data_IF_187737119180
#
_entry.id   IF_187737119180
#
_cell.length_a   1.000
_cell.length_b   1.000
_cell.length_c   1.000
_cell.angle_alpha   90.00
_cell.angle_beta   90.00
_cell.angle_gamma   90.00
#
_symmetry.space_group_name_H-M   'P 1'
#
loop_
_entity.id
_entity.type
_entity.pdbx_description
1 polymer ?
#
# COMPACT_ATOMS: atom_id res chain seq x y z
N UNK A 1 -35.55 31.27 3.67
CA UNK A 1 -34.57 31.93 3.63
C UNK A 1 -33.19 30.92 3.82
N UNK A 2 -32.06 30.84 3.51
CA UNK A 2 -30.87 30.09 3.60
C UNK A 2 -29.66 30.99 4.11
N UNK A 3 -29.24 30.82 5.06
CA UNK A 3 -27.46 31.34 5.35
C UNK A 3 -26.92 30.10 6.31
N UNK A 4 -26.28 29.01 5.55
CA UNK A 4 -24.62 29.16 5.76
C UNK A 4 -23.89 28.99 6.93
N UNK A 5 -23.16 28.29 7.15
CA UNK A 5 -22.23 28.23 7.70
C UNK A 5 -21.04 26.51 6.83
N UNK A 6 -20.62 26.80 5.93
CA UNK A 6 -19.72 25.95 5.30
C UNK A 6 -18.57 26.04 6.56
N UNK A 7 -17.84 24.99 7.09
CA UNK A 7 -16.70 24.78 8.01
C UNK A 7 -15.47 24.96 6.68
N UNK A 8 -15.18 25.94 6.95
CA UNK A 8 -13.65 26.60 6.24
C UNK A 8 -12.47 25.30 6.84
N UNK A 9 -11.52 24.48 5.80
CA UNK A 9 -10.38 24.25 6.15
C UNK A 9 -9.14 25.22 7.04
N UNK A 10 -8.45 24.61 7.62
CA UNK A 10 -7.93 25.66 8.25
C UNK A 10 -6.66 25.85 7.33
N UNK A 11 -6.09 26.97 6.71
CA UNK A 11 -5.10 27.76 6.14
C UNK A 11 -4.12 27.39 6.52
N UNK A 12 -2.99 26.59 5.56
CA UNK A 12 -1.47 26.10 6.16
C UNK A 12 -0.78 27.64 4.89
N UNK A 13 -1.12 28.92 6.17
CA UNK A 13 -0.03 29.96 5.30
C UNK A 13 0.95 29.98 5.84
N UNK A 14 1.84 30.41 5.39
CA UNK A 14 3.44 30.35 6.18
C UNK A 14 3.92 29.28 6.81
N UNK A 15 5.21 28.56 6.10
CA UNK A 15 6.19 28.03 6.26
C UNK A 15 7.01 27.69 4.95
N UNK A 16 8.17 28.74 4.80
CA UNK A 16 9.24 28.80 4.22
C UNK A 16 8.93 29.87 2.85
N UNK A 17 9.63 30.95 2.93
CA UNK A 17 10.26 31.65 1.54
C UNK A 17 11.38 31.17 1.11
N UNK A 18 10.64 30.11 0.20
CA UNK A 18 11.77 28.98 -0.37
C UNK A 18 12.63 30.61 -1.66
N UNK A 19 13.64 31.46 -1.13
CA UNK A 19 14.56 31.85 -2.10
C UNK A 19 14.47 30.82 -3.73
N UNK A 20 13.65 31.55 -4.59
CA UNK A 20 13.51 30.77 -6.21
C UNK A 20 15.36 30.97 -6.63
N UNK A 21 15.54 30.09 -6.08
CA UNK A 21 16.95 29.59 -6.52
C UNK A 21 16.60 29.81 -8.06
N UNK A 22 17.49 30.29 -8.60
CA UNK A 22 18.05 30.36 -10.25
C UNK A 22 17.98 28.69 -10.76
N UNK A 23 16.69 28.57 -11.86
CA UNK A 23 16.80 26.74 -11.99
C UNK A 23 18.63 26.84 -12.53
N UNK A 24 18.57 25.54 -12.06
CA UNK A 24 20.38 25.22 -12.41
C UNK A 24 20.26 25.39 -14.07
N UNK A 25 21.80 25.48 -14.42
CA UNK A 25 21.30 25.68 -15.67
C UNK A 25 21.17 24.22 -16.67
N UNK A 26 20.72 24.27 -17.29
CA UNK A 26 20.36 23.21 -18.34
C UNK A 26 21.39 22.00 -18.63
N UNK A 27 21.04 20.84 -18.40
CA UNK A 27 22.20 19.84 -18.75
C UNK A 27 22.79 20.01 -19.93
N UNK A 28 23.98 19.18 -20.36
CA UNK A 28 24.47 19.89 -21.40
C UNK A 28 24.02 18.45 -22.46
N UNK A 29 23.24 18.25 -23.36
CA UNK A 29 22.45 18.06 -24.23
C UNK A 29 23.58 17.64 -25.54
N UNK A 30 23.38 16.50 -25.66
CA UNK A 30 24.28 16.21 -27.17
C UNK A 30 23.27 16.88 -28.12
N UNK A 31 24.25 17.56 -29.25
CA UNK A 31 23.43 17.76 -29.97
C UNK A 31 23.85 17.84 -31.72
N UNK A 32 22.72 17.82 -32.57
CA UNK A 32 23.30 17.60 -34.21
C UNK A 32 24.35 18.84 -34.68
N UNK A 33 24.69 18.68 -35.28
CA UNK A 33 25.19 19.93 -36.21
C UNK A 33 24.54 21.04 -36.90
N UNK A 34 22.63 21.27 -36.73
CA UNK A 34 22.05 22.05 -36.76
C UNK A 34 21.23 22.70 -35.20
N UNK A 35 22.29 22.27 -34.72
CA UNK A 35 22.00 22.54 -33.07
C UNK A 35 20.51 22.15 -32.19
N UNK A 36 19.97 20.91 -32.92
CA UNK A 36 18.79 20.23 -32.53
C UNK A 36 19.23 18.96 -31.48
N UNK A 37 18.57 18.87 -30.21
CA UNK A 37 18.89 17.72 -29.13
C UNK A 37 19.07 16.46 -29.66
N UNK A 38 19.62 15.57 -29.58
CA UNK A 38 19.60 14.35 -30.34
C UNK A 38 18.58 13.49 -29.46
N UNK A 39 17.45 12.67 -30.03
CA UNK A 39 16.86 11.63 -29.44
C UNK A 39 17.54 10.32 -29.15
N UNK A 40 18.73 10.48 -28.01
CA UNK A 40 19.75 9.33 -27.62
C UNK A 40 18.85 9.48 -26.25
N UNK A 41 19.02 7.92 -25.88
CA UNK A 41 18.16 7.73 -24.02
C UNK A 41 19.28 8.81 -22.84
N UNK A 42 20.48 8.74 -22.88
CA UNK A 42 21.51 10.05 -22.21
C UNK A 42 20.90 11.14 -22.10
N UNK A 43 20.30 11.57 -23.50
CA UNK A 43 19.28 13.08 -23.14
C UNK A 43 18.21 13.08 -22.83
N UNK A 44 17.49 12.50 -23.14
CA UNK A 44 15.72 12.01 -22.84
C UNK A 44 16.09 11.84 -20.96
N UNK A 45 16.85 10.62 -20.75
CA UNK A 45 16.81 10.49 -19.54
C UNK A 45 17.58 11.90 -18.82
N UNK A 46 18.25 12.58 -18.81
CA UNK A 46 18.61 13.85 -18.55
C UNK A 46 17.78 14.82 -18.36
N UNK A 47 16.78 15.17 -19.47
CA UNK A 47 15.30 15.95 -19.95
C UNK A 47 14.50 15.64 -18.52
N UNK A 48 14.31 14.18 -18.37
CA UNK A 48 13.30 13.56 -17.76
C UNK A 48 13.42 13.62 -16.30
N UNK A 49 15.01 13.81 -15.73
CA UNK A 49 15.31 14.02 -14.43
C UNK A 49 15.28 15.17 -14.14
N UNK A 50 14.84 16.15 -15.18
CA UNK A 50 14.50 17.77 -14.62
C UNK A 50 13.29 17.96 -14.87
N UNK A 51 12.32 18.47 -13.48
CA UNK A 51 10.64 19.22 -13.53
C UNK A 51 11.23 19.98 -14.17
N UNK A 52 11.97 20.94 -14.07
CA UNK A 52 12.42 22.14 -14.92
C UNK A 52 12.27 22.73 -16.11
N UNK A 53 12.41 20.87 -16.87
CA UNK A 53 12.65 20.71 -18.05
C UNK A 53 11.02 20.33 -18.73
N UNK A 54 10.31 19.35 -17.69
CA UNK A 54 9.39 18.88 -18.03
C UNK A 54 8.25 19.41 -17.97
N UNK A 55 8.46 19.81 -16.52
CA UNK A 55 7.21 19.85 -15.82
C UNK A 55 6.47 18.85 -14.59
N UNK A 56 7.09 17.84 -14.43
CA UNK A 56 6.65 17.01 -13.77
C UNK A 56 7.70 16.54 -13.00
N UNK A 57 8.10 15.66 -12.23
CA UNK A 57 8.25 14.59 -11.07
C UNK A 57 7.99 13.16 -12.13
N UNK A 58 9.23 12.22 -12.02
CA UNK A 58 8.80 10.79 -12.01
C UNK A 58 9.68 10.65 -11.59
N UNK A 59 9.24 9.20 -10.03
CA UNK A 59 9.41 8.60 -9.42
C UNK A 59 8.86 6.79 -9.49
N UNK A 60 9.86 6.34 -8.80
CA UNK A 60 9.00 4.56 -8.66
C UNK A 60 8.93 4.38 -7.19
N UNK A 61 6.99 3.85 -7.16
CA UNK A 61 6.88 3.69 -5.64
C UNK A 61 7.13 1.96 -5.33
N UNK A 62 7.66 2.10 -4.69
CA UNK A 62 8.23 0.57 -4.25
C UNK A 62 7.39 -0.13 -3.56
N UNK A 63 6.60 0.19 -3.17
CA UNK A 63 5.03 -0.52 -2.30
C UNK A 63 3.94 -0.57 -3.29
N UNK A 64 3.72 0.37 -4.44
CA UNK A 64 2.58 -0.31 -5.27
C UNK A 64 3.54 -0.74 -6.77
N UNK A 65 5.07 -1.15 -7.07
CA UNK A 65 5.58 -1.07 -8.07
C UNK A 65 5.35 -0.36 -9.40
N UNK A 66 4.91 0.76 -9.10
CA UNK A 66 4.14 1.88 -10.27
C UNK A 66 5.44 2.88 -10.16
N UNK A 67 5.55 3.42 -11.68
CA UNK A 67 6.11 4.15 -11.81
C UNK A 67 4.88 5.57 -11.45
N UNK A 68 5.05 6.87 -10.91
CA UNK A 68 4.53 7.35 -10.56
C UNK A 68 4.84 9.29 -11.42
N UNK A 69 3.90 9.86 -11.28
CA UNK A 69 4.18 11.35 -11.42
C UNK A 69 3.86 12.22 -10.86
N UNK A 70 3.82 13.63 -10.72
CA UNK A 70 3.22 14.64 -10.05
C UNK A 70 3.78 15.87 -10.94
N UNK A 71 2.70 17.43 -11.00
CA UNK A 71 3.12 17.96 -11.42
C UNK A 71 4.57 18.85 -10.75
N UNK A 72 5.45 19.44 -11.18
CA UNK A 72 6.60 20.00 -10.43
C UNK A 72 6.21 20.69 -9.38
N UNK A 73 6.55 20.40 -8.03
CA UNK A 73 6.58 21.33 -7.17
C UNK A 73 5.61 21.08 -6.29
N UNK A 74 4.70 19.86 -6.53
CA UNK A 74 3.23 19.72 -5.69
C UNK A 74 3.59 18.24 -5.69
N UNK A 75 2.80 18.06 -4.35
CA UNK A 75 2.54 16.56 -4.09
C UNK A 75 1.57 15.66 -4.23
N UNK A 76 0.68 16.03 -5.64
CA UNK A 76 -0.28 15.60 -6.25
C UNK A 76 0.35 13.91 -7.16
N UNK A 77 1.21 12.95 -6.49
CA UNK A 77 1.10 12.27 -7.11
C UNK A 77 0.06 11.15 -7.71
N UNK A 78 0.42 10.88 -8.91
CA UNK A 78 -0.76 9.72 -9.84
C UNK A 78 0.23 9.14 -10.42
N UNK A 79 -0.17 7.34 -10.90
CA UNK A 79 0.27 6.23 -11.49
C UNK A 79 0.31 7.35 -12.51
N UNK A 80 1.49 6.39 -13.57
CA UNK A 80 1.77 7.17 -15.00
C UNK A 80 1.19 6.35 -16.23
N UNK A 81 0.15 6.78 -16.55
CA UNK A 81 -0.61 6.17 -17.86
C UNK A 81 0.34 5.98 -19.32
N UNK A 82 -0.56 5.81 -19.91
CA UNK A 82 -0.12 5.40 -21.19
C UNK A 82 -0.04 7.18 -21.98
N UNK A 83 -0.88 7.67 -21.81
CA UNK A 83 -1.31 8.83 -22.06
C UNK A 83 0.31 9.50 -22.19
N UNK A 84 0.78 9.74 -20.84
CA UNK A 84 1.52 10.52 -20.48
C UNK A 84 3.19 10.26 -21.01
N UNK A 85 3.40 9.23 -21.75
CA UNK A 85 4.33 9.19 -22.98
C UNK A 85 4.33 10.02 -23.74
N UNK A 86 2.59 10.10 -24.36
CA UNK A 86 2.50 11.20 -25.53
C UNK A 86 3.24 12.54 -25.22
N UNK A 87 2.35 12.72 -23.84
CA UNK A 87 2.44 14.31 -23.38
C UNK A 87 4.14 14.76 -23.02
N UNK A 88 4.82 13.58 -22.44
CA UNK A 88 5.87 14.10 -22.33
C UNK A 88 6.72 13.87 -23.73
N UNK A 89 6.42 13.40 -24.90
CA UNK A 89 7.08 13.42 -26.15
C UNK A 89 6.50 14.80 -26.73
N UNK A 90 5.97 14.95 -26.70
CA UNK A 90 5.10 16.59 -27.19
C UNK A 90 6.09 17.45 -26.22
N UNK A 91 5.99 17.18 -24.77
CA UNK A 91 6.95 18.72 -24.19
C UNK A 91 8.46 18.64 -24.91
N UNK A 92 8.81 17.17 -24.78
CA UNK A 92 10.68 17.05 -25.47
C UNK A 92 10.62 17.74 -26.76
N UNK A 93 9.79 17.80 -28.03
CA UNK A 93 9.89 17.93 -29.08
C UNK A 93 9.76 19.59 -29.09
N UNK A 94 8.66 20.20 -28.44
CA UNK A 94 8.78 21.65 -28.20
C UNK A 94 10.35 22.34 -27.94
N UNK A 95 10.86 21.27 -27.23
CA UNK A 95 11.99 22.03 -26.65
C UNK A 95 13.68 21.46 -27.32
N UNK A 96 13.04 21.57 -28.74
CA UNK A 96 14.40 20.99 -29.70
C UNK A 96 14.88 19.74 -29.42
N UNK A 97 14.22 18.60 -29.30
CA UNK A 97 14.57 17.30 -29.52
C UNK A 97 14.15 16.92 -30.98
N UNK A 98 14.60 16.20 -31.56
CA UNK A 98 14.93 15.26 -32.06
C UNK A 98 13.61 14.36 -32.13
N UNK A 99 12.64 13.92 -32.41
CA UNK A 99 11.88 13.10 -32.67
C UNK A 99 11.88 11.70 -31.76
N UNK A 100 11.20 11.49 -30.28
CA UNK A 100 11.92 10.42 -29.97
C UNK A 100 10.44 9.33 -29.47
N UNK A 101 11.35 8.01 -30.44
CA UNK A 101 10.17 7.01 -30.31
C UNK A 101 9.75 6.62 -28.86
N UNK A 102 8.72 5.87 -29.06
CA UNK A 102 7.65 5.20 -28.06
C UNK A 102 8.83 4.42 -27.01
N UNK A 103 9.32 3.75 -27.74
CA UNK A 103 10.28 2.71 -26.72
C UNK A 103 11.45 3.33 -26.18
N UNK A 104 12.25 4.35 -26.89
CA UNK A 104 13.04 4.75 -26.35
C UNK A 104 12.16 5.90 -24.89
N UNK A 105 11.44 6.51 -25.32
CA UNK A 105 10.62 6.95 -24.35
C UNK A 105 10.46 6.24 -22.87
N UNK A 106 9.94 4.53 -23.10
CA UNK A 106 9.96 4.05 -22.15
C UNK A 106 11.04 3.47 -21.40
N UNK A 107 11.86 3.15 -22.00
CA UNK A 107 13.18 2.79 -21.44
C UNK A 107 13.95 4.04 -20.71
N UNK A 108 13.93 5.37 -20.99
CA UNK A 108 13.84 6.33 -20.18
C UNK A 108 13.50 6.52 -19.40
N UNK A 109 11.77 6.68 -19.29
CA UNK A 109 11.19 6.80 -17.89
C UNK A 109 11.60 6.02 -16.85
N UNK A 110 11.21 4.15 -17.45
CA UNK A 110 11.36 3.52 -16.35
C UNK A 110 13.19 3.36 -15.98
N UNK A 111 14.08 3.98 -16.60
CA UNK A 111 15.81 4.35 -16.13
C UNK A 111 15.40 5.55 -14.86
N UNK A 112 14.64 6.38 -15.02
CA UNK A 112 14.79 7.63 -14.56
C UNK A 112 14.15 7.52 -13.46
N UNK A 113 12.57 6.99 -13.45
CA UNK A 113 11.50 6.87 -12.03
C UNK A 113 12.61 5.24 -11.01
N UNK A 114 13.41 4.89 -11.57
CA UNK A 114 13.79 3.77 -11.29
C UNK A 114 15.13 4.23 -9.99
N UNK A 115 15.68 4.87 -10.84
CA UNK A 115 16.63 5.92 -10.27
C UNK A 115 16.19 7.01 -9.14
N UNK A 116 15.06 7.23 -8.87
CA UNK A 116 14.37 7.81 -7.80
C UNK A 116 12.90 7.48 -7.09
N UNK A 117 13.19 5.80 -6.18
CA UNK A 117 12.69 5.45 -5.63
C UNK A 117 11.80 6.12 -4.17
N UNK A 118 10.62 5.82 -4.32
CA UNK A 118 10.13 6.21 -2.95
C UNK A 118 8.87 5.00 -2.09
N UNK A 119 8.87 4.86 -0.81
CA UNK A 119 8.02 4.12 -0.36
C UNK A 119 6.73 4.78 -0.06
N UNK A 120 5.72 4.79 -0.87
CA UNK A 120 4.04 5.54 -0.36
C UNK A 120 3.54 5.11 0.49
N UNK A 121 4.01 3.77 0.95
CA UNK A 121 3.12 3.32 2.47
C UNK A 121 4.08 3.66 3.63
N UNK A 122 5.66 3.19 3.73
CA UNK A 122 6.20 4.35 4.63
C UNK A 122 5.82 5.66 4.66
N UNK A 123 6.17 6.29 4.00
CA UNK A 123 5.96 8.19 3.65
C UNK A 123 4.73 8.22 4.46
N UNK A 124 3.07 7.67 4.17
CA UNK A 124 2.18 7.97 4.49
C UNK A 124 2.16 7.25 6.14
N UNK A 125 2.66 6.08 6.50
CA UNK A 125 2.31 5.78 7.37
C UNK A 125 3.40 6.58 8.68
N UNK A 126 4.90 6.97 8.39
CA UNK A 126 5.45 7.67 9.27
C UNK A 126 4.81 9.36 9.23
N UNK A 127 3.76 9.58 8.74
CA UNK A 127 3.61 10.69 8.24
C UNK A 127 2.20 11.46 9.27
N UNK A 128 1.71 9.82 10.06
CA UNK A 128 0.44 10.21 10.97
C UNK A 128 1.61 10.55 12.51
N UNK A 129 -0.05 11.21 13.23
CA UNK A 129 0.48 11.77 14.63
C UNK A 129 -0.19 10.79 15.62
N UNK A 130 0.11 10.56 16.48
CA UNK A 130 -0.58 9.62 17.26
C UNK A 130 -0.75 10.30 18.28
N UNK A 131 -1.95 10.44 19.02
CA UNK A 131 -2.80 11.22 20.18
C UNK A 131 -2.54 10.81 21.33
N UNK A 132 -1.90 9.86 21.31
CA UNK A 132 -1.35 8.92 23.16
C UNK A 132 -2.60 8.46 23.63
N UNK A 133 -3.63 8.09 23.35
CA UNK A 133 -4.77 7.30 23.52
C UNK A 133 -4.74 6.08 22.82
N UNK A 134 -4.09 5.18 23.77
CA UNK A 134 -4.53 3.78 23.30
C UNK A 134 -6.33 3.10 23.11
N UNK A 135 -5.57 2.10 21.93
CA UNK A 135 -7.40 2.27 21.16
C UNK A 135 -6.82 0.67 20.83
N UNK A 136 -5.63 0.01 20.08
CA UNK A 136 -5.49 -1.28 18.86
C UNK A 136 -5.49 -2.03 20.28
N UNK A 137 -5.03 -2.25 21.46
CA UNK A 137 -5.87 -3.50 22.04
C UNK A 137 -7.45 -3.77 22.47
N UNK A 138 -7.75 -2.84 22.39
CA UNK A 138 -9.35 -3.10 22.40
C UNK A 138 -10.16 -3.06 21.56
N UNK A 139 -9.45 -2.93 20.10
CA UNK A 139 -10.13 -2.65 18.92
C UNK A 139 -10.93 -3.40 18.24
N UNK A 140 -11.09 -4.94 18.72
CA UNK A 140 -11.99 -5.61 17.81
C UNK A 140 -13.56 -5.64 19.13
N UNK A 141 -13.12 -5.06 20.61
CA UNK A 141 -14.54 -5.29 20.96
C UNK A 141 -15.12 -3.80 20.64
N UNK A 142 -14.59 -2.70 20.66
CA UNK A 142 -15.13 -1.57 20.49
C UNK A 142 -15.17 -0.92 19.13
N UNK A 143 -15.33 -2.20 18.10
CA UNK A 143 -15.35 -1.77 16.72
C UNK A 143 -15.79 -2.87 15.87
N UNK A 144 -15.62 -3.90 16.23
CA UNK A 144 -16.07 -5.43 15.61
C UNK A 144 -17.22 -5.85 16.78
N UNK A 145 -17.40 -5.39 17.92
CA UNK A 145 -18.74 -5.69 18.67
C UNK A 145 -18.40 -7.34 19.02
N UNK A 146 -17.01 -7.16 19.79
CA UNK A 146 -16.83 -9.20 20.22
C UNK A 146 -16.70 -8.78 21.73
N UNK A 147 -16.93 -9.81 22.11
CA UNK A 147 -16.48 -9.62 23.63
C UNK A 147 -15.14 -9.02 24.12
N UNK A 148 -14.70 -8.77 25.17
CA UNK A 148 -13.31 -8.54 25.48
C UNK A 148 -12.83 -9.18 26.49
N UNK A 149 -11.89 -9.69 26.41
CA UNK A 149 -11.66 -11.07 26.69
C UNK A 149 -9.77 -10.77 26.46
N UNK A 150 -9.09 -11.33 26.98
CA UNK A 150 -7.83 -11.39 26.97
C UNK A 150 -6.97 -11.88 25.56
N UNK A 151 -8.05 -12.98 24.89
CA UNK A 151 -7.65 -13.92 23.39
C UNK A 151 -8.28 -12.15 22.73
N UNK A 152 -9.30 -12.09 22.51
CA UNK A 152 -9.79 -10.83 21.66
C UNK A 152 -8.28 -10.15 21.68
N UNK A 153 -8.10 -9.38 22.31
CA UNK A 153 -7.53 -8.43 22.60
C UNK A 153 -5.83 -8.66 21.93
N UNK A 154 -5.26 -9.70 22.81
CA UNK A 154 -4.19 -10.53 22.28
C UNK A 154 -4.21 -10.24 20.32
N UNK A 155 -5.49 -11.21 20.22
CA UNK A 155 -5.61 -10.90 18.41
C UNK A 155 -5.43 -9.71 17.58
N UNK A 156 -6.24 -8.53 18.50
CA UNK A 156 -5.81 -7.55 18.16
C UNK A 156 -4.85 -6.82 17.80
N UNK A 157 -4.12 -7.00 19.41
CA UNK A 157 -2.47 -6.30 19.13
C UNK A 157 -1.83 -7.19 18.11
N UNK A 158 -1.77 -8.44 17.80
CA UNK A 158 -0.99 -8.73 16.85
C UNK A 158 -1.16 -8.49 15.64
N UNK A 159 -2.49 -7.91 14.84
CA UNK A 159 -3.36 -7.71 13.66
C UNK A 159 -2.60 -6.17 13.40
N UNK A 160 -2.69 -5.27 14.50
CA UNK A 160 -2.53 -4.00 14.65
C UNK A 160 -1.02 -3.74 14.65
N UNK A 161 0.18 -4.82 14.93
CA UNK A 161 1.61 -4.77 15.29
C UNK A 161 2.16 -5.57 14.22
N UNK A 162 1.41 -6.31 13.36
CA UNK A 162 1.97 -6.94 12.01
C UNK A 162 1.43 -6.22 10.76
N UNK A 163 0.47 -5.33 10.63
CA UNK A 163 -0.31 -4.38 10.05
C UNK A 163 0.99 -3.07 9.56
N UNK A 164 1.13 -2.55 10.97
CA UNK A 164 2.41 -1.46 11.27
C UNK A 164 3.88 -2.14 10.94
N UNK A 165 4.34 -3.47 11.26
CA UNK A 165 5.19 -4.39 10.87
C UNK A 165 5.42 -4.47 9.49
N UNK A 166 4.49 -4.74 8.84
CA UNK A 166 4.84 -4.92 7.39
C UNK A 166 5.02 -4.01 6.55
N UNK A 167 4.43 -2.68 7.46
CA UNK A 167 5.15 -1.32 6.19
C UNK A 167 6.24 -1.02 6.96
N UNK A 168 6.32 -1.00 7.75
CA UNK A 168 7.97 -0.37 8.32
C UNK A 168 8.90 -1.17 8.14
N UNK A 169 8.91 -2.64 8.01
CA UNK A 169 9.33 -3.82 7.84
C UNK A 169 9.45 -4.72 6.73
N UNK A 170 9.25 -3.88 5.66
CA UNK A 170 8.60 -5.37 4.35
C UNK A 170 9.40 -6.62 4.67
N UNK A 171 8.53 -7.72 4.32
CA UNK A 171 8.77 -8.60 4.71
C UNK A 171 8.91 -9.62 6.12
N UNK A 172 8.94 -8.88 7.22
CA UNK A 172 8.23 -9.18 8.54
C UNK A 172 7.53 -10.58 8.30
N UNK A 173 8.30 -11.65 9.26
CA UNK A 173 7.20 -12.53 9.48
C UNK A 173 5.94 -12.39 10.00
N UNK A 174 4.86 -12.45 9.34
CA UNK A 174 3.52 -12.18 10.03
C UNK A 174 2.79 -13.68 9.95
N UNK A 175 2.38 -14.81 10.54
CA UNK A 175 2.24 -16.46 10.19
C UNK A 175 0.58 -16.32 10.65
N UNK A 176 -0.04 -15.93 11.23
CA UNK A 176 -1.12 -15.98 11.81
C UNK A 176 -2.40 -14.93 10.85
N UNK A 177 -3.80 -15.55 10.90
CA UNK A 177 -4.61 -14.73 10.01
C UNK A 177 -5.71 -14.68 11.19
N UNK A 178 -6.05 -13.30 11.63
CA UNK A 178 -7.29 -13.34 12.23
C UNK A 178 -8.42 -13.54 11.48
N UNK A 179 -9.86 -14.36 11.76
CA UNK A 179 -10.93 -14.90 11.44
C UNK A 179 -12.12 -14.30 11.77
N UNK A 180 -12.63 -13.29 11.10
CA UNK A 180 -14.29 -12.45 11.97
C UNK A 180 -15.44 -13.55 11.61
N UNK A 181 -15.73 -14.46 12.92
CA UNK A 181 -16.40 -15.46 12.81
C UNK A 181 -17.95 -14.79 13.04
N UNK A 182 -19.12 -14.83 12.91
CA UNK A 182 -20.68 -14.57 12.79
C UNK A 182 -21.26 -14.49 12.31
N UNK A 183 -22.57 -13.71 12.34
CA UNK A 183 -23.78 -13.98 11.53
C UNK A 183 -23.47 -13.23 10.36
N UNK A 184 -24.28 -13.64 9.18
CA UNK A 184 -24.37 -12.81 7.90
C UNK A 184 -25.27 -11.53 8.22
N UNK A 185 -24.28 -10.37 7.81
CA UNK A 185 -24.88 -9.08 7.73
C UNK A 185 -24.28 -8.30 8.55
N UNK A 186 -23.51 -8.74 9.79
CA UNK A 186 -22.69 -7.95 10.72
C UNK A 186 -21.96 -6.79 10.25
N UNK A 187 -21.32 -6.77 8.78
CA UNK A 187 -20.92 -6.08 8.27
C UNK A 187 -19.31 -6.16 8.71
N UNK A 188 -18.51 -7.18 8.57
CA UNK A 188 -17.37 -8.10 9.11
C UNK A 188 -16.49 -7.74 8.10
N UNK A 189 -16.75 -7.59 6.48
CA UNK A 189 -16.16 -8.02 5.09
C UNK A 189 -15.66 -6.01 5.53
N UNK A 190 -17.04 -5.56 5.06
CA UNK A 190 -16.56 -3.83 5.11
C UNK A 190 -15.80 -3.53 6.05
N UNK A 191 -15.84 -3.92 7.45
CA UNK A 191 -15.39 -3.85 8.96
C UNK A 191 -13.70 -3.78 8.16
N UNK A 192 -13.06 -4.98 7.70
CA UNK A 192 -11.90 -5.66 7.13
C UNK A 192 -11.27 -4.46 6.21
N UNK A 193 -12.39 -4.27 4.85
CA UNK A 193 -11.90 -3.11 4.04
C UNK A 193 -11.42 -1.62 4.96
N UNK A 194 -12.65 -1.31 6.24
CA UNK A 194 -12.57 0.00 6.44
C UNK A 194 -10.93 0.32 7.18
N UNK A 195 -10.17 -1.04 7.21
CA UNK A 195 -8.86 -0.96 8.02
C UNK A 195 -8.13 -0.15 6.79
N UNK A 196 -8.37 -0.37 5.67
CA UNK A 196 -7.34 0.40 4.39
C UNK A 196 -7.73 1.83 4.96
N UNK A 197 -5.92 2.48 4.60
CA UNK A 197 -6.28 3.82 4.77
C UNK A 197 -7.00 4.59 3.04
N UNK A 198 -6.69 3.44 2.26
CA UNK A 198 -7.06 3.83 0.49
C UNK A 198 -7.57 3.00 0.08
N UNK A 199 -8.49 2.50 -0.99
CA UNK A 199 -9.56 1.66 -1.37
C UNK A 199 -8.25 0.53 -2.25
N UNK A 200 -7.52 1.63 -2.75
CA UNK A 200 -6.27 0.79 -3.61
C UNK A 200 -5.42 -0.48 -2.94
N UNK A 201 -5.16 0.22 -1.46
CA UNK A 201 -4.51 -0.87 -0.73
C UNK A 201 -4.97 -1.78 -0.08
N UNK A 202 -6.29 -2.17 -0.03
CA UNK A 202 -7.50 -3.22 -0.11
C UNK A 202 -7.18 -4.34 -0.98
N UNK A 203 -7.15 -5.97 -0.69
CA UNK A 203 -7.64 -6.48 -1.77
C UNK A 203 -8.26 -7.78 -1.79
N UNK A 204 -9.33 -8.06 -2.37
CA UNK A 204 -10.41 -9.05 -1.55
C UNK A 204 -9.50 -10.67 -2.90
N UNK A 205 -8.95 -11.67 -2.13
CA UNK A 205 -8.44 -12.68 -2.70
C UNK A 205 -9.17 -14.11 -2.29
N UNK A 206 -8.84 -14.69 -2.87
CA UNK A 206 -9.29 -16.23 -2.98
C UNK A 206 -8.10 -17.45 -2.68
N UNK A 207 -7.82 -18.35 -1.90
CA UNK A 207 -6.63 -19.50 -1.94
C UNK A 207 -6.99 -20.32 -3.39
N UNK A 208 -8.42 -20.09 -3.88
CA UNK A 208 -8.30 -20.63 -5.06
C UNK A 208 -7.69 -20.04 -6.49
N UNK A 209 -7.37 -19.03 -6.39
CA UNK A 209 -6.08 -18.19 -7.44
C UNK A 209 -5.26 -18.94 -7.49
N UNK A 210 -4.72 -18.70 -8.55
CA UNK A 210 -3.15 -19.11 -9.28
C UNK A 210 -2.27 -18.31 -8.00
N UNK A 211 -0.77 -18.73 -7.83
CA UNK A 211 0.06 -17.70 -7.11
C UNK A 211 0.31 -16.53 -7.73
N UNK A 212 0.70 -16.66 -9.00
CA UNK A 212 0.84 -15.46 -9.74
C UNK A 212 -0.01 -14.09 -9.44
N UNK A 213 -1.80 -14.91 -9.71
CA UNK A 213 -2.62 -13.72 -9.30
C UNK A 213 -2.85 -13.27 -7.97
N UNK A 214 -2.79 -14.08 -7.29
CA UNK A 214 -2.26 -14.08 -5.37
C UNK A 214 -1.01 -12.68 -5.49
N UNK A 215 -0.06 -13.07 -6.15
CA UNK A 215 0.95 -11.72 -5.88
C UNK A 215 0.56 -10.84 -6.39
N UNK A 216 0.15 -10.91 -7.60
CA UNK A 216 -0.28 -9.36 -8.27
C UNK A 216 -1.33 -8.69 -7.45
N UNK A 217 -2.62 -9.49 -6.57
CA UNK A 217 -3.14 -8.67 -6.02
C UNK A 217 -2.89 -7.99 -4.84
N UNK A 218 -1.88 -9.05 -4.01
CA UNK A 218 -0.93 -8.85 -2.67
C UNK A 218 0.06 -7.54 -2.98
N UNK A 219 0.41 -6.90 -4.53
CA UNK A 219 1.10 -5.85 -4.47
C UNK A 219 0.55 -4.72 -4.16
N UNK A 220 1.14 -3.46 -2.95
CA UNK A 220 0.27 -2.30 -3.33
C UNK A 220 -0.32 -2.17 -2.17
N UNK A 221 -0.72 -4.05 -1.39
CA UNK A 221 -1.74 -3.66 -0.65
C UNK A 221 -1.30 -3.89 1.17
N UNK A 222 -1.92 -3.48 2.02
CA UNK A 222 -1.57 -3.41 3.21
C UNK A 222 -3.11 -4.36 3.80
N UNK A 223 -3.98 -4.87 3.37
CA UNK A 223 -5.17 -5.42 4.01
C UNK A 223 -5.93 -6.46 2.80
N UNK A 224 -5.55 -7.13 3.11
CA UNK A 224 -5.93 -8.78 2.08
C UNK A 224 -7.21 -9.24 2.63
N UNK A 225 -8.57 -8.67 2.71
CA UNK A 225 -9.74 -10.30 2.91
C UNK A 225 -9.64 -11.56 1.60
N UNK A 226 -9.66 -12.39 2.97
CA UNK A 226 -9.76 -13.90 1.95
C UNK A 226 -11.70 -13.97 2.30
N UNK A 227 -12.33 -13.21 1.60
CA UNK A 227 -13.83 -13.31 1.56
C UNK A 227 -14.84 -14.54 1.65
N UNK A 228 -15.70 -15.29 3.23
CA UNK A 228 -15.96 -16.23 3.23
C UNK A 228 -14.92 -17.54 3.12
N UNK A 229 -13.58 -17.43 3.29
CA UNK A 229 -12.25 -18.41 3.45
C UNK A 229 -12.51 -19.29 1.95
N UNK A 230 -12.62 -18.36 0.66
CA UNK A 230 -13.12 -18.71 -0.42
C UNK A 230 -11.38 -19.75 -0.74
N UNK A 231 -11.92 -20.73 -1.04
CA UNK A 231 -10.77 -21.61 -1.83
C UNK A 231 -10.12 -22.36 -0.46
N UNK A 232 -10.17 -22.50 0.70
CA UNK A 232 -9.55 -22.94 2.00
C UNK A 232 -9.69 -24.80 1.45
N UNK A 233 -11.10 -25.21 1.36
CA UNK A 233 -11.50 -26.97 1.01
C UNK A 233 -10.68 -26.96 -0.44
N UNK A 234 -10.02 -25.79 -1.25
CA UNK A 234 -9.27 -26.23 -2.69
C UNK A 234 -8.21 -26.66 -3.12
N UNK A 235 -7.45 -26.46 -1.77
CA UNK A 235 -6.08 -26.62 -2.22
C UNK A 235 -5.89 -27.90 -0.80
N UNK A 236 -4.41 -28.21 -0.97
CA UNK A 236 -3.73 -28.84 0.60
C UNK A 236 -4.07 -28.04 1.50
N UNK A 237 -3.99 -28.45 3.01
CA UNK A 237 -3.96 -27.20 4.01
C UNK A 237 -2.41 -26.64 3.65
N UNK A 238 -2.04 -27.88 3.72
CA UNK A 238 0.12 -27.18 4.08
C UNK A 238 0.04 -26.31 2.94
N UNK A 239 -0.22 -26.28 1.39
CA UNK A 239 -0.03 -24.90 0.65
C UNK A 239 -0.73 -23.52 1.12
N UNK A 240 -2.11 -23.93 1.87
CA UNK A 240 -2.16 -22.83 2.58
C UNK A 240 -1.82 -21.88 3.71
N UNK A 241 -1.08 -23.03 4.41
CA UNK A 241 -0.45 -22.50 5.29
C UNK A 241 1.26 -22.17 5.34
N UNK A 242 1.62 -22.71 4.32
CA UNK A 242 2.90 -22.37 3.26
C UNK A 242 2.61 -20.82 3.32
N UNK A 243 1.34 -20.62 1.87
CA UNK A 243 1.30 -19.43 1.70
C UNK A 243 1.23 -18.16 2.57
N UNK A 244 0.17 -18.29 4.01
CA UNK A 244 0.15 -17.53 4.74
C UNK A 244 1.44 -17.39 5.66
N UNK A 245 2.64 -18.08 5.68
CA UNK A 245 3.64 -17.80 6.19
C UNK A 245 4.69 -17.25 5.35
N UNK A 246 4.44 -16.72 3.92
CA UNK A 246 5.45 -16.45 3.07
C UNK A 246 5.80 -15.03 3.68
N UNK A 247 7.18 -14.55 3.57
CA UNK A 247 7.42 -13.15 3.56
C UNK A 247 7.74 -12.63 2.31
N UNK A 248 7.88 -13.02 1.22
CA UNK A 248 8.05 -12.64 -0.02
C UNK A 248 7.30 -13.38 -1.32
N UNK A 249 6.24 -12.55 -2.05
CA UNK A 249 5.67 -13.02 -3.00
C UNK A 249 6.75 -12.77 -4.56
N UNK A 250 6.68 -13.97 -5.26
CA UNK A 250 7.63 -14.22 -6.69
C UNK A 250 7.36 -14.18 -7.93
N UNK A 251 7.11 -13.35 -8.90
CA UNK A 251 6.40 -13.59 -10.13
C UNK A 251 7.10 -12.76 -11.24
N UNK A 252 6.86 -13.38 -12.29
CA UNK A 252 7.06 -12.45 -13.86
C UNK A 252 6.12 -11.20 -13.75
N UNK A 253 6.72 -10.11 -13.68
CA UNK A 253 5.04 -8.90 -14.53
C UNK A 253 5.03 -9.00 -15.82
N UNK A 254 4.30 -8.71 -16.32
CA UNK A 254 4.01 -8.36 -18.08
C UNK A 254 4.51 -7.39 -18.37
N UNK A 255 5.29 -7.71 -19.30
CA UNK A 255 6.57 -6.72 -19.78
C UNK A 255 7.80 -6.88 -19.16
N UNK A 256 8.37 -7.62 -18.15
CA UNK A 256 9.61 -8.16 -17.91
C UNK A 256 9.87 -9.00 -17.64
N UNK A 257 11.41 -9.25 -18.28
CA UNK A 257 11.81 -10.65 -18.81
C UNK A 257 12.29 -11.67 -17.15
N UNK A 258 12.57 -10.88 -16.67
CA UNK A 258 12.67 -11.48 -15.51
C UNK A 258 12.07 -11.30 -14.37
N UNK A 259 12.12 -12.48 -13.68
CA UNK A 259 11.24 -12.79 -12.14
C UNK A 259 11.54 -11.52 -10.87
N UNK A 260 10.55 -11.35 -10.36
CA UNK A 260 10.58 -10.17 -9.64
C UNK A 260 10.21 -10.63 -7.80
N UNK A 261 10.98 -10.60 -7.31
CA UNK A 261 10.59 -10.86 -6.13
C UNK A 261 10.43 -9.64 -4.96
N UNK A 262 9.30 -9.52 -4.15
CA UNK A 262 8.93 -8.12 -3.44
C UNK A 262 8.55 -8.99 -2.00
N UNK A 263 9.07 -8.21 -1.05
CA UNK A 263 8.56 -8.11 0.74
C UNK A 263 7.20 -8.11 0.14
N UNK A 264 6.49 -8.84 1.27
CA UNK A 264 4.88 -8.23 1.67
C UNK A 264 5.18 -7.28 2.37
N UNK A 265 3.57 -6.44 2.04
CA UNK A 265 3.44 -4.91 2.94
C UNK A 265 1.90 -5.72 3.27
N UNK A 266 1.15 -6.45 2.99
CA UNK A 266 -0.22 -6.64 4.22
C UNK A 266 0.09 -7.78 4.83
N UNK A 267 -1.00 -7.91 5.38
CA UNK A 267 -1.45 -9.16 5.99
C UNK A 267 -3.07 -9.67 5.87
N UNK A 268 -3.40 -10.84 5.47
CA UNK A 268 -4.33 -11.60 5.17
C UNK A 268 -5.30 -11.70 6.42
N UNK A 269 -6.70 -11.25 6.05
CA UNK A 269 -7.58 -11.34 7.14
C UNK A 269 -8.73 -11.79 6.52
N UNK A 270 -9.71 -12.72 7.51
CA UNK A 270 -10.67 -14.04 6.86
C UNK A 270 -11.85 -13.41 7.79
N UNK A 271 -13.00 -13.56 6.86
CA UNK A 271 -14.28 -13.46 7.16
C UNK A 271 -15.11 -14.66 7.08
N UNK A 272 -16.28 -14.91 8.08
CA UNK A 272 -17.06 -16.63 8.03
C UNK A 272 -18.19 -15.75 8.77
N UNK A 273 -19.35 -16.94 7.82
CA UNK A 273 -20.45 -16.95 8.82
C UNK A 273 -20.34 -18.82 9.38
N UNK A 274 -19.45 -19.16 9.28
CA UNK A 274 -19.64 -20.63 10.13
C UNK A 274 -18.47 -20.92 10.96
N UNK A 275 -18.56 -21.15 12.05
CA UNK A 275 -17.29 -21.40 13.21
C UNK A 275 -16.78 -22.54 12.27
N UNK A 276 -17.48 -23.49 11.92
CA UNK A 276 -16.52 -24.80 11.04
C UNK A 276 -15.51 -24.95 9.89
N UNK A 277 -14.70 -23.88 9.93
CA UNK A 277 -13.67 -23.69 8.88
C UNK A 277 -12.94 -24.60 8.90
N UNK A 278 -12.16 -25.16 9.71
CA UNK A 278 -10.86 -25.61 10.03
C UNK A 278 -11.58 -26.84 10.79
N UNK A 279 -11.66 -28.14 9.82
CA UNK A 279 -11.34 -29.60 10.53
C UNK A 279 -10.74 -30.53 11.35
N UNK A 280 -9.97 -29.96 11.54
CA UNK A 280 -8.77 -30.31 12.39
C UNK A 280 -8.57 -28.70 13.84
N UNK A 281 -8.71 -29.76 15.09
CA UNK A 281 -8.62 -28.78 16.38
C UNK A 281 -7.64 -28.63 16.60
N UNK A 282 -6.65 -29.72 16.47
CA UNK A 282 -5.34 -29.80 17.08
C UNK A 282 -3.92 -29.14 16.15
N UNK A 283 -3.98 -28.71 14.99
CA UNK A 283 -3.10 -27.85 14.35
C UNK A 283 -2.96 -26.38 13.90
N UNK A 284 -3.98 -25.97 14.10
CA UNK A 284 -4.18 -24.17 13.62
C UNK A 284 -3.80 -23.41 14.41
N UNK A 285 -2.66 -22.65 14.78
CA UNK A 285 -1.91 -21.81 15.31
C UNK A 285 -2.40 -20.28 14.67
N UNK A 286 -2.25 -20.58 13.25
CA UNK A 286 -2.49 -19.90 12.07
C UNK A 286 -3.58 -19.08 11.81
N UNK A 287 -4.75 -19.43 12.34
CA UNK A 287 -5.82 -19.17 12.47
C UNK A 287 -6.06 -18.42 13.64
N UNK A 288 -6.67 -17.36 13.65
CA UNK A 288 -6.98 -16.97 15.19
C UNK A 288 -8.67 -16.49 14.78
N UNK A 289 -9.68 -17.39 15.38
CA UNK A 289 -11.24 -17.18 15.14
C UNK A 289 -11.47 -15.51 15.88
N UNK A 290 -11.86 -14.69 15.85
CA UNK A 290 -12.68 -13.98 16.41
C UNK A 290 -14.59 -13.10 16.07
N UNK A 291 -14.94 -13.89 17.61
CA UNK A 291 -16.66 -13.84 17.30
C UNK A 291 -17.20 -12.41 17.15
N UNK A 292 -17.56 -12.13 16.18
CA UNK A 292 -18.17 -11.20 16.30
C UNK A 292 -19.49 -11.30 16.37
N UNK A 293 -20.50 -11.04 17.71
CA UNK A 293 -21.59 -11.12 17.85
C UNK A 293 -22.31 -9.83 17.45
N UNK A 294 -22.02 -8.22 17.23
CA UNK A 294 -22.50 -7.77 17.30
C UNK A 294 -22.31 -6.79 15.88
N UNK A 295 -23.26 -5.51 15.24
CA UNK A 295 -22.67 -5.02 14.02
C UNK A 295 -21.39 -4.14 14.27
N UNK A 296 -20.82 -4.33 13.00
CA UNK A 296 -19.42 -3.76 12.87
C UNK A 296 -19.90 -2.17 12.51
N UNK A 297 -19.09 -1.51 13.63
CA UNK A 297 -18.90 0.08 13.24
C UNK A 297 -18.26 0.47 12.37
N UNK A 298 -18.10 0.47 11.23
CA UNK A 298 -17.61 1.19 10.17
C UNK A 298 -16.76 2.37 10.15
N UNK A 299 -18.12 3.04 10.73
CA UNK A 299 -18.00 4.73 10.59
C UNK A 299 -17.00 4.70 11.75
N UNK A 300 -16.71 4.20 12.82
CA UNK A 300 -16.18 4.64 13.94
C UNK A 300 -14.89 4.06 13.12
N UNK A 301 -14.50 3.04 13.16
CA UNK A 301 -13.34 2.50 11.91
C UNK A 301 -12.40 3.14 10.92
N UNK A 302 -13.24 4.03 10.13
CA UNK A 302 -12.84 4.68 9.01
C UNK A 302 -12.65 6.11 9.94
N UNK A 303 -13.77 7.12 11.03
CA UNK A 303 -13.17 7.81 11.64
C UNK A 303 -11.85 7.67 12.51
N UNK A 304 -11.28 6.66 12.74
CA UNK A 304 -10.32 6.40 14.54
C UNK A 304 -9.03 5.92 13.49
N UNK A 305 -9.43 5.76 12.05
CA UNK A 305 -8.19 4.84 11.32
C UNK A 305 -6.85 5.12 11.46
N UNK A 306 -7.00 6.86 11.10
CA UNK A 306 -4.95 6.98 11.14
C UNK A 306 -4.93 7.02 12.15
N UNK A 307 -5.12 7.53 13.75
CA UNK A 307 -5.13 7.04 14.62
C UNK A 307 -4.71 5.39 14.96
N UNK A 308 -5.36 4.71 14.57
CA UNK A 308 -5.38 3.55 14.67
C UNK A 308 -3.96 2.63 14.63
N UNK A 309 -3.60 2.87 13.25
CA UNK A 309 -2.36 3.08 11.93
C UNK A 309 -1.54 3.82 13.10
N UNK A 310 -1.07 5.38 13.68
CA UNK A 310 -0.47 5.63 13.86
C UNK A 310 0.13 5.45 15.63
N UNK A 311 -0.83 5.20 16.25
CA UNK A 311 -0.90 3.66 17.18
C UNK A 311 0.16 2.30 17.32
N UNK A 312 -0.39 1.83 16.27
CA UNK A 312 0.12 0.48 15.68
C UNK A 312 1.83 0.81 15.79
N UNK A 313 1.84 1.81 14.80
CA UNK A 313 3.58 2.83 14.45
C UNK A 313 4.32 2.73 15.24
N UNK A 314 3.49 3.65 16.53
CA UNK A 314 4.44 3.95 17.87
C UNK A 314 4.44 2.57 18.85
N UNK A 315 3.54 1.65 18.70
CA UNK A 315 3.60 0.13 19.62
C UNK A 315 4.24 -1.01 18.97
N UNK A 316 4.80 -0.80 17.57
CA UNK A 316 5.52 -1.58 16.95
C UNK A 316 6.88 -1.25 17.39
N UNK A 317 7.13 -0.02 17.40
CA UNK A 317 8.66 0.45 17.77
C UNK A 317 9.01 0.49 18.91
N UNK A 318 7.95 0.55 20.30
CA UNK A 318 8.09 0.20 21.52
C UNK A 318 8.65 -0.69 22.05
N UNK A 319 7.63 -1.91 21.52
CA UNK A 319 7.66 -3.28 22.12
C UNK A 319 8.51 -4.16 21.06
N UNK A 320 9.57 -3.52 19.69
CA UNK A 320 10.43 -3.82 18.96
C UNK A 320 9.73 -5.47 18.50
N UNK A 321 8.56 -5.04 17.83
CA UNK A 321 8.26 -5.81 17.01
C UNK A 321 6.76 -6.00 17.21
N UNK A 322 6.22 -7.30 16.06
CA UNK A 322 5.04 -8.25 16.30
C UNK A 322 4.96 -8.66 17.30
N UNK A 323 3.34 -8.30 18.01
CA UNK A 323 3.24 -9.12 19.07
C UNK A 323 2.07 -10.10 18.91
N UNK A 324 2.82 -11.45 18.74
CA UNK A 324 2.37 -12.51 18.56
C UNK A 324 2.15 -13.85 19.33
N UNK A 325 2.86 -13.87 20.42
CA UNK A 325 3.01 -14.88 21.77
C UNK A 325 1.31 -15.20 22.53
N UNK A 326 1.07 -14.11 22.56
CA UNK A 326 -0.56 -14.59 23.23
C UNK A 326 -1.58 -14.73 22.31
N UNK A 327 -1.72 -14.26 20.83
CA UNK A 327 -2.28 -14.62 20.10
C UNK A 327 -2.45 -16.40 19.87
N UNK A 328 -1.11 -16.81 20.05
CA UNK A 328 -0.84 -18.07 19.55
C UNK A 328 -1.42 -18.94 20.61
N UNK A 329 -1.69 -18.61 21.89
CA UNK A 329 -1.72 -19.71 22.99
C UNK A 329 -2.94 -20.54 23.12
#
# INVERSE_FOLDING_TARGET
>A
MPVQSVCAYPNFEDLTSTEVAEPAPLPPFRRDNKGAIEAIIDNVALALLRPTFTGVDIRYDIFRDAIMLAPKGTNGWRAFGDEDYSELRVILSRRSFKEVNKELMRDAIFMVAKRQPFDSATTWLNGLEWDGVPRIEYFYHTHFGTADTPYTRAVSMYMWTALAGRVLEPGIKADMVPILVGAQGLRKSAGIAALSPDPEFFADISFADKDDDLARKMRGCLVAEISELRGLNTKDLESIKAWVTRTHDKWVPKFREFTTTFARRGIPLGSSNEDEFLADKTGNRRWLPVDVVEMVDTDAIARNRELLWAEARETFKRLGGIQFHDAER
#
